data_IF_010951154286
#
_entry.id   IF_010951154286
#
_cell.length_a   1.000
_cell.length_b   1.000
_cell.length_c   1.000
_cell.angle_alpha   90.00
_cell.angle_beta   90.00
_cell.angle_gamma   90.00
#
_symmetry.space_group_name_H-M   'P 1'
#
loop_
_entity.id
_entity.type
_entity.pdbx_description
1 polymer ?
#
# COMPACT_ATOMS: atom_id res chain seq x y z
N UNK A 1 4.05 -9.28 6.16
CA UNK A 1 4.65 -8.09 5.33
C UNK A 1 4.34 -7.18 5.60
N UNK A 2 5.09 -5.84 6.18
CA UNK A 2 4.24 -4.69 6.89
C UNK A 2 3.74 -3.71 5.50
N UNK A 3 4.04 -4.42 4.03
CA UNK A 3 3.78 -3.41 2.63
C UNK A 3 4.18 -2.23 2.75
N UNK A 4 5.70 -2.08 2.87
CA UNK A 4 6.53 -0.79 3.02
C UNK A 4 7.69 -1.01 1.83
N UNK A 5 7.63 -2.40 1.15
CA UNK A 5 8.73 -2.44 -0.38
C UNK A 5 7.92 -3.25 -1.13
N UNK A 6 7.21 -2.89 -1.78
CA UNK A 6 6.61 -3.98 -2.97
C UNK A 6 7.13 -3.75 -4.04
N UNK A 7 7.45 -5.33 -4.52
CA UNK A 7 7.88 -5.94 -5.58
C UNK A 7 7.43 -5.47 -7.00
N UNK A 8 6.77 -4.10 -7.16
CA UNK A 8 6.55 -3.67 -8.55
C UNK A 8 6.88 -1.84 -8.26
N UNK A 9 6.54 -1.97 -10.03
CA UNK A 9 7.30 -0.12 -10.07
C UNK A 9 5.97 0.67 -9.86
N UNK A 10 6.70 2.07 -9.95
CA UNK A 10 5.95 2.97 -9.48
C UNK A 10 4.85 2.65 -10.88
N UNK A 11 3.85 3.68 -10.32
CA UNK A 11 2.72 3.28 -10.93
C UNK A 11 2.54 2.08 -11.83
N UNK A 12 2.25 0.72 -11.42
CA UNK A 12 2.01 -0.48 -12.09
C UNK A 12 0.55 -0.94 -11.97
N UNK A 13 -0.13 -0.67 -10.53
CA UNK A 13 -0.64 -1.25 -9.97
C UNK A 13 -2.48 -0.12 -10.37
N UNK A 14 -3.51 -0.59 -10.73
CA UNK A 14 -4.24 -0.33 -10.72
C UNK A 14 -5.62 0.22 -9.21
N UNK A 15 -5.02 -0.85 -8.42
CA UNK A 15 -5.39 -1.26 -7.08
C UNK A 15 -4.61 -1.72 -6.27
N UNK A 16 -5.01 -1.07 -4.97
CA UNK A 16 -3.86 -1.80 -3.42
C UNK A 16 -4.78 -2.17 -2.78
N UNK A 17 -4.91 -3.43 -2.57
CA UNK A 17 -5.82 -4.28 -1.56
C UNK A 17 -5.24 -4.38 0.24
N UNK A 18 -5.51 -3.60 1.15
CA UNK A 18 -4.98 -4.12 2.67
C UNK A 18 -6.55 -5.02 3.28
N UNK A 19 -6.32 -6.52 2.89
CA UNK A 19 -7.56 -7.42 3.51
C UNK A 19 -6.79 -7.65 4.90
N UNK A 20 -7.57 -7.42 5.83
CA UNK A 20 -7.53 -7.40 7.11
C UNK A 20 -6.07 -7.47 7.77
N UNK A 21 -5.62 -6.64 7.31
CA UNK A 21 -3.84 -6.89 7.57
C UNK A 21 -3.59 -5.72 7.92
N UNK A 22 -4.11 -4.88 7.31
CA UNK A 22 -3.55 -3.00 8.13
C UNK A 22 -3.22 -2.88 8.94
N UNK A 23 -3.89 -3.20 9.91
CA UNK A 23 -4.23 -3.21 11.63
C UNK A 23 -2.72 -3.95 12.25
N UNK A 24 -1.78 -4.29 11.25
CA UNK A 24 -0.70 -5.50 11.88
C UNK A 24 0.22 -4.63 11.25
N UNK A 25 0.75 -3.89 10.48
CA UNK A 25 1.16 -2.70 10.86
C UNK A 25 1.96 -2.06 12.11
N UNK A 26 2.73 -2.22 12.44
CA UNK A 26 3.34 -0.90 13.60
C UNK A 26 2.83 0.46 13.47
N UNK A 27 2.15 1.20 14.31
CA UNK A 27 1.79 2.63 14.34
C UNK A 27 2.74 3.44 13.14
N UNK A 28 3.76 3.59 13.67
CA UNK A 28 5.49 4.05 13.04
C UNK A 28 5.28 3.83 12.16
N UNK A 29 5.01 2.85 11.13
CA UNK A 29 5.49 2.19 10.49
C UNK A 29 4.45 2.35 9.10
N UNK A 30 3.04 2.39 9.29
CA UNK A 30 1.71 2.77 8.76
C UNK A 30 2.05 3.61 7.52
N UNK A 31 2.44 5.26 7.72
CA UNK A 31 2.43 6.06 7.13
C UNK A 31 3.34 5.66 5.91
N UNK A 32 4.43 4.84 6.29
CA UNK A 32 5.58 4.52 5.25
C UNK A 32 4.58 3.34 4.41
N UNK A 33 4.04 2.48 4.76
CA UNK A 33 3.47 1.56 3.87
C UNK A 33 1.82 1.83 3.18
N UNK A 34 1.46 3.07 3.21
CA UNK A 34 0.57 4.17 2.83
C UNK A 34 1.20 4.79 1.86
N UNK A 35 2.39 5.26 1.81
CA UNK A 35 3.35 5.87 0.92
C UNK A 35 3.71 5.27 -0.21
N UNK A 36 4.12 3.85 0.06
CA UNK A 36 4.16 2.35 -0.79
C UNK A 36 3.08 1.70 -1.47
N UNK A 37 1.76 1.96 -1.23
CA UNK A 37 0.96 1.75 -1.81
C UNK A 37 0.45 2.66 -2.83
N UNK A 38 0.78 4.44 -2.28
CA UNK A 38 0.49 5.33 -2.98
C UNK A 38 1.40 5.11 -4.46
N UNK A 39 2.69 4.85 -4.32
CA UNK A 39 3.67 4.71 -5.50
C UNK A 39 3.74 3.77 -6.10
N UNK A 40 3.41 2.25 -5.82
CA UNK A 40 2.83 1.52 -6.89
C UNK A 40 1.80 1.89 -7.37
N UNK A 41 0.83 2.68 -7.10
CA UNK A 41 -0.52 3.10 -7.62
C UNK A 41 -0.29 3.69 -9.13
N UNK A 42 -1.51 3.72 -9.74
CA UNK A 42 -1.30 4.82 -11.17
C UNK A 42 -2.23 5.73 -10.81
N UNK A 43 -1.84 7.05 -11.67
CA UNK A 43 -2.70 8.21 -11.31
C UNK A 43 -4.49 8.02 -11.57
N UNK A 44 -5.15 8.04 -10.32
CA UNK A 44 -6.18 8.11 -10.67
C UNK A 44 -6.53 6.23 -9.84
N UNK A 45 -5.49 5.21 -9.04
CA UNK A 45 -5.51 4.10 -8.97
C UNK A 45 -6.32 3.87 -7.37
N UNK A 46 -7.01 2.64 -6.72
CA UNK A 46 -7.35 2.91 -5.73
C UNK A 46 -6.83 2.02 -4.60
N UNK A 47 -6.79 3.08 -3.50
CA UNK A 47 -6.44 2.07 -2.13
C UNK A 47 -7.50 1.74 -1.52
N UNK A 48 -7.82 0.33 -0.95
CA UNK A 48 -9.05 -0.49 -0.41
C UNK A 48 -8.75 -1.13 0.84
N UNK A 49 -8.64 -0.20 1.72
CA UNK A 49 -8.90 -1.06 3.67
C UNK A 49 -9.83 -1.69 4.24
N UNK A 50 -9.90 -2.82 4.63
CA UNK A 50 -10.91 -3.26 4.96
C UNK A 50 -10.60 -4.07 6.02
#
# INVERSE_FOLDING_TARGET
>A
GTGQSLPLGDGTADIVLYVHSFHHVPEGEQSAALAEARRVLVPGGTLAIF
#
